data_IF_180875731689
#
_entry.id   IF_180875731689
#
_cell.length_a   1.000
_cell.length_b   1.000
_cell.length_c   1.000
_cell.angle_alpha   90.00
_cell.angle_beta   90.00
_cell.angle_gamma   90.00
#
_symmetry.space_group_name_H-M   'P 1'
#
loop_
_entity.id
_entity.type
_entity.pdbx_description
1 polymer ?
#
# COMPACT_ATOMS: atom_id res chain seq x y z
N UNK A 1 -34.62 -39.98 -2.32
CA UNK A 1 -33.65 -39.60 -2.89
C UNK A 1 -33.45 -38.76 -3.37
N UNK A 2 -31.68 -38.07 -3.06
CA UNK A 2 -31.11 -36.77 -3.75
C UNK A 2 -31.92 -35.20 -3.18
N UNK A 3 -31.43 -34.92 -2.33
CA UNK A 3 -31.44 -33.42 -1.64
C UNK A 3 -30.67 -32.22 -3.11
N UNK A 4 -31.43 -31.39 -3.02
CA UNK A 4 -31.21 -30.29 -3.85
C UNK A 4 -29.67 -29.64 -3.88
N UNK A 5 -28.97 -29.97 -3.17
CA UNK A 5 -28.03 -30.21 -3.41
C UNK A 5 -26.61 -30.92 -4.42
N UNK A 6 -27.49 -31.36 -5.36
CA UNK A 6 -26.54 -32.25 -6.29
C UNK A 6 -26.72 -31.77 -8.06
N UNK A 7 -27.51 -30.59 -8.06
CA UNK A 7 -28.13 -30.01 -9.28
C UNK A 7 -27.08 -29.18 -9.70
N UNK A 8 -26.28 -28.75 -9.08
CA UNK A 8 -25.78 -27.48 -9.01
C UNK A 8 -24.18 -27.42 -9.39
N UNK A 9 -23.69 -28.49 -10.35
CA UNK A 9 -22.46 -29.12 -10.67
C UNK A 9 -22.18 -29.51 -12.07
N UNK A 10 -23.13 -28.84 -13.03
CA UNK A 10 -22.82 -28.85 -14.58
C UNK A 10 -22.54 -27.50 -15.21
N UNK A 11 -22.96 -26.36 -14.05
CA UNK A 11 -22.87 -24.85 -14.79
C UNK A 11 -22.63 -23.56 -14.03
N UNK A 12 -21.40 -23.45 -13.64
CA UNK A 12 -21.09 -22.01 -12.81
C UNK A 12 -19.79 -22.08 -11.90
N UNK A 13 -19.29 -21.49 -11.69
CA UNK A 13 -17.86 -20.92 -11.69
C UNK A 13 -18.08 -20.83 -10.45
N UNK A 14 -17.29 -21.94 -9.53
CA UNK A 14 -16.77 -21.55 -8.17
C UNK A 14 -15.74 -21.11 -7.83
N UNK A 15 -15.71 -19.85 -8.09
CA UNK A 15 -14.77 -19.07 -7.36
C UNK A 15 -14.78 -19.30 -5.66
N UNK A 16 -14.00 -20.54 -5.09
CA UNK A 16 -14.34 -20.85 -3.62
C UNK A 16 -13.21 -19.29 -3.63
N UNK A 17 -14.09 -18.49 -2.87
CA UNK A 17 -13.13 -17.64 -2.15
C UNK A 17 -12.41 -18.43 -0.79
N UNK A 18 -11.24 -18.57 -0.79
CA UNK A 18 -10.62 -18.86 0.52
C UNK A 18 -10.70 -18.15 1.61
N UNK A 19 -11.85 -17.88 2.47
CA UNK A 19 -12.04 -17.12 3.58
C UNK A 19 -11.36 -17.53 4.90
N UNK A 20 -9.93 -17.05 5.09
CA UNK A 20 -9.28 -17.54 6.27
C UNK A 20 -10.16 -17.73 7.58
N UNK A 21 -9.77 -18.37 8.22
CA UNK A 21 -10.42 -18.22 9.92
C UNK A 21 -9.55 -17.20 10.57
N UNK A 22 -9.96 -16.82 11.94
CA UNK A 22 -8.98 -16.06 12.49
C UNK A 22 -7.72 -17.26 12.76
N UNK A 23 -7.59 -18.08 13.26
CA UNK A 23 -6.22 -19.34 13.40
C UNK A 23 -5.27 -18.81 12.18
N UNK A 24 -6.10 -19.35 10.97
CA UNK A 24 -5.64 -19.44 9.60
C UNK A 24 -4.55 -18.18 9.21
N UNK A 25 -5.30 -16.79 9.46
CA UNK A 25 -4.88 -15.74 9.69
C UNK A 25 -3.47 -15.61 10.30
N UNK A 26 -3.63 -15.81 11.64
CA UNK A 26 -2.71 -15.65 12.49
C UNK A 26 -1.55 -16.10 12.05
N UNK A 27 -1.47 -17.83 11.61
CA UNK A 27 -0.44 -18.67 10.77
C UNK A 27 0.13 -17.90 10.08
N UNK A 28 -1.07 -17.62 8.97
CA UNK A 28 -0.59 -17.00 7.82
C UNK A 28 0.28 -15.47 7.90
N UNK A 29 0.20 -14.67 8.56
CA UNK A 29 0.54 -13.44 9.10
C UNK A 29 2.22 -14.37 9.85
N UNK A 30 2.24 -15.03 10.80
CA UNK A 30 3.46 -15.66 10.86
C UNK A 30 4.42 -15.84 10.11
N UNK A 31 3.80 -16.98 9.34
CA UNK A 31 4.81 -17.43 8.30
C UNK A 31 5.09 -16.53 7.10
N UNK A 32 4.50 -15.74 6.63
CA UNK A 32 4.49 -14.22 6.13
C UNK A 32 5.65 -13.45 6.16
N UNK A 33 5.64 -13.60 7.47
CA UNK A 33 7.00 -12.70 8.58
C UNK A 33 8.44 -13.97 8.50
N UNK A 34 8.32 -14.79 8.52
CA UNK A 34 9.37 -15.36 8.61
C UNK A 34 10.15 -16.42 7.64
N UNK A 35 9.42 -15.97 6.53
CA UNK A 35 9.62 -16.35 5.20
C UNK A 35 10.03 -14.89 4.13
N UNK A 36 9.86 -13.67 4.94
CA UNK A 36 9.60 -12.80 4.05
C UNK A 36 11.48 -12.80 2.73
N UNK A 37 12.34 -12.59 3.58
CA UNK A 37 13.80 -12.37 3.29
C UNK A 37 13.92 -13.77 2.06
N UNK A 38 13.58 -14.79 2.57
CA UNK A 38 13.91 -15.73 1.22
C UNK A 38 12.93 -15.61 0.14
N UNK A 39 11.68 -15.17 0.18
CA UNK A 39 10.33 -15.03 -0.87
C UNK A 39 11.16 -13.58 -1.32
N UNK A 40 11.38 -12.41 -0.93
CA UNK A 40 12.01 -11.13 -1.28
C UNK A 40 13.69 -11.33 -2.08
N UNK A 41 14.82 -12.09 -1.90
CA UNK A 41 15.51 -12.93 -2.80
C UNK A 41 15.10 -13.87 -3.38
N UNK A 42 14.45 -14.26 -3.69
CA UNK A 42 13.81 -15.36 -5.07
C UNK A 42 12.73 -14.30 -5.87
N UNK A 43 12.07 -13.17 -5.32
CA UNK A 43 11.10 -12.23 -6.05
C UNK A 43 12.00 -11.14 -7.02
N UNK A 44 13.41 -10.99 -6.28
CA UNK A 44 14.28 -10.20 -6.60
C UNK A 44 14.93 -10.22 -8.38
N UNK A 45 14.67 -11.38 -8.49
CA UNK A 45 15.48 -12.41 -9.87
C UNK A 45 14.23 -12.39 -11.04
N UNK A 46 12.88 -12.09 -10.53
CA UNK A 46 11.74 -12.17 -11.17
C UNK A 46 11.84 -11.72 -12.77
N UNK A 47 11.44 -12.47 -13.55
CA UNK A 47 11.48 -11.85 -14.86
C UNK A 47 10.32 -10.78 -15.34
N UNK A 48 9.17 -10.50 -14.59
CA UNK A 48 8.29 -9.69 -14.71
C UNK A 48 9.16 -8.10 -14.26
N UNK A 49 9.47 -8.58 -12.78
CA UNK A 49 10.22 -7.34 -11.85
C UNK A 49 11.76 -7.08 -13.21
N UNK A 50 12.29 -7.54 -13.27
CA UNK A 50 13.23 -7.77 -14.27
C UNK A 50 12.89 -6.71 -15.43
N UNK A 51 11.64 -6.98 -16.21
CA UNK A 51 11.14 -6.32 -16.72
C UNK A 51 11.00 -4.73 -16.85
N UNK A 52 10.23 -4.33 -15.54
CA UNK A 52 9.86 -3.48 -14.92
C UNK A 52 11.18 -2.47 -15.08
N UNK A 53 12.53 -2.94 -13.98
CA UNK A 53 13.30 -1.74 -14.32
C UNK A 53 14.11 -1.99 -15.36
N UNK A 54 14.00 -3.02 -16.50
CA UNK A 54 14.34 -2.23 -17.36
C UNK A 54 13.70 -1.68 -18.53
N UNK A 55 12.78 -1.57 -18.16
CA UNK A 55 11.87 -0.03 -18.98
C UNK A 55 11.78 1.22 -18.58
N UNK A 56 11.75 1.09 -16.83
CA UNK A 56 12.37 2.40 -16.34
C UNK A 56 13.75 2.81 -16.55
N UNK A 57 14.63 1.74 -16.17
CA UNK A 57 15.87 2.19 -17.05
C UNK A 57 15.43 3.41 -18.63
N UNK A 58 15.28 2.21 -19.50
CA UNK A 58 14.76 3.13 -21.18
C UNK A 58 14.37 4.40 -21.00
N UNK A 59 13.31 4.76 -20.11
CA UNK A 59 12.80 5.85 -20.01
C UNK A 59 13.49 6.65 -19.11
N UNK A 60 14.37 6.43 -18.25
CA UNK A 60 15.37 7.51 -17.68
C UNK A 60 16.27 7.67 -18.64
N UNK A 61 16.82 7.29 -19.33
CA UNK A 61 18.04 7.34 -19.99
C UNK A 61 17.63 8.17 -20.93
N UNK A 62 16.24 8.11 -21.97
CA UNK A 62 15.76 9.34 -22.44
C UNK A 62 15.04 10.88 -21.91
N UNK A 63 14.70 10.41 -20.97
CA UNK A 63 13.81 11.68 -20.33
C UNK A 63 15.13 12.83 -19.93
N UNK A 64 15.00 14.05 -20.21
CA UNK A 64 15.34 15.06 -19.71
C UNK A 64 15.35 15.72 -18.76
N UNK A 65 14.04 15.70 -18.01
CA UNK A 65 13.59 16.30 -16.95
C UNK A 65 12.04 15.26 -16.60
N UNK A 66 11.88 15.54 -15.28
CA UNK A 66 10.98 14.52 -14.71
C UNK A 66 9.48 15.00 -15.69
N UNK A 67 9.22 15.40 -16.00
CA UNK A 67 7.90 15.43 -17.09
C UNK A 67 8.17 14.39 -17.90
N UNK A 68 9.20 13.82 -18.50
CA UNK A 68 9.34 13.25 -19.72
C UNK A 68 9.13 12.19 -18.95
N UNK A 69 9.31 11.40 -17.61
CA UNK A 69 9.05 9.95 -17.08
C UNK A 69 7.59 9.70 -16.97
N UNK A 70 6.71 10.93 -16.54
CA UNK A 70 5.29 10.92 -16.74
C UNK A 70 4.85 10.70 -18.26
N UNK A 71 5.37 11.09 -19.02
CA UNK A 71 4.62 10.54 -20.54
C UNK A 71 4.83 9.23 -20.53
N UNK A 72 5.52 8.51 -19.91
CA UNK A 72 5.40 6.92 -19.80
C UNK A 72 4.31 6.30 -18.78
N UNK A 73 3.32 6.00 -18.96
CA UNK A 73 2.46 5.77 -18.16
C UNK A 73 2.39 4.35 -17.57
N UNK A 74 3.45 3.49 -18.01
CA UNK A 74 3.77 1.95 -17.63
C UNK A 74 4.47 2.18 -16.81
N UNK A 75 5.99 3.40 -17.05
CA UNK A 75 7.14 3.77 -16.04
C UNK A 75 6.39 4.44 -14.97
N UNK A 76 5.55 5.33 -14.99
CA UNK A 76 4.97 6.19 -13.41
C UNK A 76 4.40 5.28 -12.78
N UNK A 77 3.50 4.05 -13.69
CA UNK A 77 3.02 2.76 -12.72
C UNK A 77 3.81 2.54 -12.08
N UNK A 78 5.07 1.72 -12.45
CA UNK A 78 6.37 0.77 -11.70
C UNK A 78 7.04 1.88 -10.30
N UNK A 79 6.96 3.19 -10.98
CA UNK A 79 7.68 4.03 -9.58
C UNK A 79 6.43 3.73 -8.75
N UNK A 80 5.47 4.56 -8.73
CA UNK A 80 4.05 4.28 -7.81
C UNK A 80 3.99 2.91 -7.05
N UNK A 81 3.81 2.32 -8.19
CA UNK A 81 4.02 0.38 -6.94
C UNK A 81 5.54 0.67 -6.04
N UNK A 82 6.47 0.94 -6.77
CA UNK A 82 7.84 0.94 -5.73
C UNK A 82 7.89 1.82 -5.11
N UNK A 83 6.92 2.58 -4.82
CA UNK A 83 6.71 3.58 -3.44
C UNK A 83 5.70 3.06 -2.58
N UNK A 84 5.01 2.12 -2.79
CA UNK A 84 3.68 1.70 -2.35
C UNK A 84 2.61 2.23 -2.14
N UNK A 85 2.42 3.17 -3.43
CA UNK A 85 1.12 4.21 -4.06
C UNK A 85 0.58 3.82 -5.16
N UNK A 86 0.98 1.76 -5.20
CA UNK A 86 0.13 1.09 -6.19
C UNK A 86 -1.54 0.86 -6.65
N UNK A 87 -2.39 2.14 -5.55
CA UNK A 87 -3.84 2.62 -5.16
C UNK A 87 -4.24 3.76 -6.41
N UNK A 88 -2.67 4.43 -6.82
CA UNK A 88 -2.97 5.27 -7.69
C UNK A 88 -2.21 5.42 -8.47
N UNK A 89 -1.90 4.17 -8.89
CA UNK A 89 -0.76 4.15 -10.32
C UNK A 89 -1.62 4.42 -11.67
N UNK A 90 -3.28 4.31 -11.78
CA UNK A 90 -3.54 5.30 -12.68
C UNK A 90 -3.78 6.59 -12.74
N UNK A 91 -3.58 7.27 -11.77
CA UNK A 91 -3.61 8.47 -11.48
C UNK A 91 -2.46 9.68 -11.58
N UNK A 92 -1.91 9.49 -13.28
CA UNK A 92 -1.00 9.54 -13.67
C UNK A 92 -0.03 11.37 -13.36
N UNK A 93 -1.29 12.36 -13.25
CA UNK A 93 -1.26 13.62 -13.26
C UNK A 93 -1.49 14.35 -11.79
N UNK A 94 -2.21 13.23 -11.04
CA UNK A 94 -1.75 13.78 -9.70
C UNK A 94 -0.28 12.87 -9.11
N UNK A 95 0.29 11.98 -9.40
CA UNK A 95 1.58 11.50 -9.13
C UNK A 95 3.26 12.66 -10.26
N UNK A 96 2.47 13.28 -10.85
CA UNK A 96 3.42 14.59 -11.49
C UNK A 96 3.04 15.64 -10.67
N UNK A 97 1.95 16.13 -10.51
CA UNK A 97 2.01 17.16 -9.70
C UNK A 97 3.01 16.98 -8.58
N UNK A 98 2.30 15.98 -7.60
CA UNK A 98 3.16 15.63 -6.10
C UNK A 98 4.49 15.21 -6.08
N UNK A 99 5.09 14.25 -7.32
CA UNK A 99 6.32 13.92 -6.91
C UNK A 99 7.14 14.88 -7.28
N UNK A 100 6.41 16.35 -8.31
CA UNK A 100 7.35 17.70 -8.55
C UNK A 100 7.12 18.51 -7.60
N UNK A 101 6.31 18.52 -6.58
CA UNK A 101 5.91 19.49 -5.68
C UNK A 101 7.29 20.29 -4.67
N UNK A 102 7.54 21.10 -4.71
CA UNK A 102 8.30 22.08 -4.21
C UNK A 102 7.70 21.67 -2.12
N UNK A 103 8.26 21.27 -1.47
CA UNK A 103 8.46 20.84 -0.22
C UNK A 103 8.45 21.97 1.04
N UNK A 104 8.83 22.97 -0.06
CA UNK A 104 9.34 24.67 0.85
C UNK A 104 7.96 25.26 0.67
N UNK A 105 7.02 25.38 -0.10
CA UNK A 105 5.92 25.71 -0.41
C UNK A 105 4.71 24.89 0.49
N UNK A 106 4.43 25.33 1.36
CA UNK A 106 3.16 25.02 2.79
C UNK A 106 2.04 24.81 1.98
N UNK A 107 1.86 25.21 0.50
CA UNK A 107 0.47 25.10 0.41
C UNK A 107 0.96 24.05 -1.03
N UNK A 108 2.33 22.97 -0.96
CA UNK A 108 2.55 22.43 -2.47
C UNK A 108 0.83 21.14 -2.33
N UNK A 109 0.64 20.57 -3.18
CA UNK A 109 -0.01 19.65 -3.22
C UNK A 109 0.27 18.52 -2.48
N UNK A 110 2.03 18.28 -2.05
CA UNK A 110 2.33 17.05 -1.51
C UNK A 110 2.33 17.35 -0.26
N UNK A 111 1.97 18.69 0.62
CA UNK A 111 2.40 19.41 2.03
C UNK A 111 0.94 19.24 2.36
N UNK A 112 -0.18 19.18 1.00
CA UNK A 112 -1.74 19.21 1.26
C UNK A 112 -2.40 18.09 1.56
N UNK A 113 -2.18 17.19 1.01
CA UNK A 113 -2.49 15.41 1.01
C UNK A 113 -2.65 14.66 2.25
N UNK A 114 -3.77 14.11 2.54
CA UNK A 114 -3.61 13.64 4.16
C UNK A 114 -3.16 12.44 3.64
N UNK A 115 -2.49 11.70 2.65
CA UNK A 115 -1.67 10.35 2.64
C UNK A 115 -0.46 10.67 2.65
N UNK A 116 0.12 10.83 3.82
CA UNK A 116 1.56 10.95 3.85
C UNK A 116 2.51 10.49 3.04
N UNK A 117 2.11 8.93 2.47
CA UNK A 117 2.74 8.57 1.53
C UNK A 117 2.81 9.03 0.11
N UNK A 118 2.48 10.08 -0.28
CA UNK A 118 2.67 11.09 -0.74
C UNK A 118 3.58 12.08 -0.85
N UNK A 119 3.75 12.71 0.28
CA UNK A 119 5.05 13.50 0.62
C UNK A 119 6.37 12.76 1.33
N UNK A 120 5.83 11.67 1.75
CA UNK A 120 7.80 11.02 2.03
C UNK A 120 7.70 10.48 0.20
N UNK A 121 6.97 10.34 -0.38
CA UNK A 121 7.58 10.33 -1.91
C UNK A 121 8.29 11.28 -2.64
N UNK A 122 7.28 11.77 -2.34
CA UNK A 122 7.91 13.83 -2.85
C UNK A 122 9.57 13.78 -2.21
N UNK A 123 9.63 13.93 -0.68
CA UNK A 123 10.58 14.20 -0.26
C UNK A 123 11.56 13.23 -0.63
N UNK A 124 11.52 11.55 -0.66
CA UNK A 124 12.42 10.95 -0.62
C UNK A 124 13.10 11.13 -2.58
N UNK A 125 12.59 10.99 -3.58
CA UNK A 125 12.71 11.64 -4.90
C UNK A 125 13.21 13.04 -5.50
N UNK A 126 12.80 13.97 -4.35
CA UNK A 126 13.25 15.30 -4.58
C UNK A 126 13.02 15.95 -5.75
N UNK A 127 12.31 15.52 -6.92
CA UNK A 127 12.18 15.94 -8.50
C UNK A 127 12.02 17.60 -8.72
N UNK A 128 11.65 18.38 -7.35
CA UNK A 128 11.49 19.89 -7.44
C UNK A 128 13.07 20.74 -7.56
N UNK A 129 13.94 19.70 -6.48
CA UNK A 129 15.24 20.15 -6.55
C UNK A 129 16.18 19.47 -7.27
N UNK A 130 16.14 18.42 -7.61
CA UNK A 130 17.23 17.57 -8.16
C UNK A 130 16.66 17.13 -9.97
N UNK A 131 15.59 17.34 -10.06
CA UNK A 131 14.90 16.89 -11.45
C UNK A 131 15.10 15.27 -11.35
N UNK A 132 15.53 14.55 -12.43
CA UNK A 132 15.81 13.46 -12.28
C UNK A 132 16.78 12.43 -11.87
N UNK A 133 18.02 13.30 -11.03
CA UNK A 133 19.19 13.20 -10.50
C UNK A 133 18.99 11.85 -9.39
N UNK A 134 18.27 12.27 -8.43
CA UNK A 134 18.14 11.26 -7.47
C UNK A 134 17.47 9.43 -7.40
N UNK A 135 16.54 9.88 -8.83
CA UNK A 135 16.08 8.57 -9.48
C UNK A 135 17.06 7.79 -9.61
N UNK A 136 18.21 8.44 -10.57
CA UNK A 136 19.31 7.84 -11.10
C UNK A 136 20.32 7.57 -10.54
N UNK A 137 19.98 7.62 -8.83
CA UNK A 137 21.44 6.95 -8.02
C UNK A 137 21.15 5.62 -7.94
N UNK A 138 21.99 4.84 -7.89
CA UNK A 138 22.18 3.35 -7.70
C UNK A 138 21.45 2.87 -6.20
N UNK A 139 21.62 3.64 -5.40
CA UNK A 139 20.73 3.71 -4.04
C UNK A 139 19.27 3.64 -4.06
N UNK A 140 18.64 4.72 -4.94
CA UNK A 140 17.22 5.05 -5.32
C UNK A 140 16.82 3.70 -6.16
N UNK A 141 17.57 3.29 -7.03
CA UNK A 141 17.34 1.92 -7.87
C UNK A 141 17.29 0.89 -7.56
N UNK A 142 17.80 0.50 -6.31
CA UNK A 142 17.93 -0.39 -5.07
C UNK A 142 16.59 -0.35 -4.83
N UNK A 143 16.35 0.91 -4.08
CA UNK A 143 15.44 1.28 -3.31
C UNK A 143 13.99 0.78 -4.42
N UNK A 144 14.18 1.30 -5.25
CA UNK A 144 13.13 1.03 -6.46
C UNK A 144 12.65 -0.91 -6.52
N UNK A 145 13.50 -1.51 -6.99
CA UNK A 145 13.80 -2.98 -7.14
C UNK A 145 13.26 -3.60 -5.98
N UNK A 146 13.59 -3.24 -4.36
CA UNK A 146 12.94 -3.06 -3.59
C UNK A 146 12.21 -3.45 -3.00
N UNK A 147 11.46 -1.94 -3.27
CA UNK A 147 9.68 -2.01 -3.36
C UNK A 147 9.01 -2.51 -4.22
N UNK A 148 9.08 -2.57 -5.71
CA UNK A 148 8.69 -3.64 -6.60
C UNK A 148 8.82 -5.07 -6.41
N UNK A 149 9.75 -5.44 -5.58
CA UNK A 149 9.60 -6.96 -5.00
C UNK A 149 8.70 -6.78 -3.35
N UNK A 150 8.46 -6.47 -3.01
CA UNK A 150 7.39 -5.95 -1.88
C UNK A 150 6.44 -5.72 -2.31
N UNK A 151 5.87 -5.24 -3.34
CA UNK A 151 5.00 -4.88 -3.97
C UNK A 151 4.38 -6.38 -4.44
N UNK A 152 4.66 -6.57 -5.02
CA UNK A 152 4.66 -8.36 -6.01
C UNK A 152 4.08 -9.20 -4.80
N UNK A 153 5.59 -9.15 -3.52
CA UNK A 153 4.77 -9.99 -2.10
C UNK A 153 3.65 -9.76 -1.78
N UNK A 154 3.30 -8.43 -1.47
CA UNK A 154 2.51 -7.99 -0.52
C UNK A 154 0.91 -8.53 -1.44
N UNK A 155 0.82 -8.68 -2.97
CA UNK A 155 -0.27 -8.47 -3.89
C UNK A 155 0.06 -9.80 -3.90
N UNK A 156 0.56 -11.17 -3.82
CA UNK A 156 0.50 -12.21 -3.78
C UNK A 156 0.28 -12.94 -1.85
N UNK A 157 0.17 -11.86 -1.05
CA UNK A 157 -0.29 -12.07 -0.11
C UNK A 157 -1.92 -11.53 0.21
N UNK A 158 -2.49 -10.68 -0.39
CA UNK A 158 -3.58 -9.72 -0.41
C UNK A 158 -4.72 -11.21 -1.19
N UNK A 159 -3.82 -11.38 -2.55
CA UNK A 159 -4.78 -12.59 -3.05
C UNK A 159 -5.47 -13.92 -2.11
N UNK A 160 -4.28 -13.83 -1.45
CA UNK A 160 -4.83 -14.79 -0.45
C UNK A 160 -5.79 -14.79 1.01
N UNK A 161 -5.35 -13.18 1.44
CA UNK A 161 -5.87 -12.63 2.81
C UNK A 161 -5.18 -10.96 2.71
N UNK A 162 -6.08 -10.02 2.23
CA UNK A 162 -6.24 -8.96 2.37
C UNK A 162 -5.85 -8.28 3.85
N UNK A 163 -6.90 -9.28 4.90
CA UNK A 163 -5.99 -8.99 6.19
C UNK A 163 -4.76 -9.02 6.96
N UNK A 164 -4.43 -10.23 5.95
CA UNK A 164 -2.91 -10.59 6.25
C UNK A 164 -2.15 -9.32 5.59
N UNK A 165 -2.33 -9.21 4.61
CA UNK A 165 -1.62 -7.89 3.64
C UNK A 165 -1.65 -6.81 4.78
N UNK A 166 -2.92 -6.18 5.19
CA UNK A 166 -3.10 -5.08 5.97
C UNK A 166 -2.23 -5.19 7.03
N UNK A 167 -2.24 -6.05 7.91
CA UNK A 167 -1.32 -6.70 9.24
C UNK A 167 0.22 -6.31 8.57
N UNK A 168 0.46 -6.86 7.77
CA UNK A 168 2.13 -6.30 7.58
C UNK A 168 2.50 -4.89 7.12
N UNK A 169 1.28 -4.29 6.36
CA UNK A 169 1.46 -2.66 6.45
C UNK A 169 1.73 -2.03 7.33
N UNK A 170 0.75 -2.43 8.57
CA UNK A 170 0.74 -1.91 9.82
C UNK A 170 2.09 -2.10 10.74
N UNK A 171 1.79 -3.65 10.99
CA UNK A 171 3.59 -4.20 11.14
C UNK A 171 4.90 -3.02 10.81
N UNK A 172 4.98 -3.09 8.84
CA UNK A 172 6.12 -1.94 8.74
C UNK A 172 6.35 -0.90 8.49
N UNK A 173 4.94 -0.11 9.39
CA UNK A 173 4.87 1.15 9.44
C UNK A 173 6.07 1.87 10.12
N UNK A 174 6.43 2.71 9.49
CA UNK A 174 7.20 3.49 10.96
C UNK A 174 6.68 4.24 12.13
N UNK A 175 7.01 4.18 13.34
CA UNK A 175 6.37 4.52 14.02
C UNK A 175 7.42 6.03 14.77
N UNK A 176 8.27 6.87 13.55
CA UNK A 176 9.11 8.09 13.81
C UNK A 176 7.98 8.98 13.19
N UNK A 177 7.15 8.96 12.77
CA UNK A 177 6.35 10.02 12.15
C UNK A 177 4.90 9.74 13.10
N UNK A 178 4.54 10.85 14.03
CA UNK A 178 3.13 11.25 14.29
C UNK A 178 1.96 10.65 13.26
N UNK A 179 1.13 10.13 13.93
CA UNK A 179 0.05 9.70 12.72
C UNK A 179 -1.30 10.13 13.47
N UNK A 180 -1.88 11.41 12.43
CA UNK A 180 -2.65 11.93 13.04
C UNK A 180 -4.00 11.28 12.38
N UNK A 181 -5.31 11.29 12.82
CA UNK A 181 -6.74 10.78 12.32
C UNK A 181 -6.63 11.15 10.71
N UNK A 182 -6.37 12.58 10.36
CA UNK A 182 -6.59 12.74 8.76
C UNK A 182 -5.32 11.57 8.22
N UNK A 183 -4.25 11.77 8.78
CA UNK A 183 -3.63 10.46 7.76
C UNK A 183 -4.02 9.37 7.61
N UNK A 184 -4.21 8.62 8.78
CA UNK A 184 -5.40 7.45 8.92
C UNK A 184 -6.33 7.52 7.95
N UNK A 185 -7.48 8.27 7.71
CA UNK A 185 -7.93 8.51 6.42
C UNK A 185 -7.85 8.84 5.04
N UNK A 186 -6.96 9.71 5.18
CA UNK A 186 -6.18 9.68 3.51
C UNK A 186 -5.58 8.54 3.27
N UNK A 187 -5.08 7.48 4.27
CA UNK A 187 -4.50 6.41 3.65
C UNK A 187 -5.68 5.02 3.65
N UNK A 188 -5.91 4.21 2.51
CA UNK A 188 -6.96 3.21 2.48
C UNK A 188 -6.94 2.32 3.24
N UNK A 189 -5.57 1.54 3.86
CA UNK A 189 -5.31 0.69 4.46
C UNK A 189 -5.42 0.68 5.79
N UNK A 190 -4.90 1.81 6.42
CA UNK A 190 -4.88 3.08 7.66
C UNK A 190 -6.58 2.91 8.09
N UNK A 191 -7.41 3.44 7.08
CA UNK A 191 -8.57 3.41 6.84
C UNK A 191 -9.53 2.51 6.96
N UNK A 192 -8.97 1.37 6.15
CA UNK A 192 -9.74 0.05 6.36
C UNK A 192 -10.00 -0.52 7.67
N UNK A 193 -8.41 -0.65 8.12
CA UNK A 193 -7.97 -1.46 9.58
C UNK A 193 -8.70 -0.28 10.76
N UNK A 194 -8.46 0.66 10.82
CA UNK A 194 -9.01 1.64 11.97
C UNK A 194 -10.79 1.53 11.91
N UNK A 195 -11.72 1.75 10.90
CA UNK A 195 -12.88 1.80 10.92
C UNK A 195 -13.17 -0.37 10.89
N UNK A 196 -12.62 -0.69 10.55
CA UNK A 196 -12.59 -2.46 11.08
C UNK A 196 -12.46 -2.59 12.58
N UNK A 197 -11.03 -2.22 13.29
CA UNK A 197 -11.01 -2.16 14.52
C UNK A 197 -12.34 -1.39 15.75
N UNK A 198 -12.67 -0.62 15.33
CA UNK A 198 -13.32 0.73 15.22
C UNK A 198 -15.10 -0.06 14.99
N UNK A 199 -15.34 -0.80 14.85
CA UNK A 199 -16.70 -1.61 13.91
C UNK A 199 -17.52 -0.18 13.40
N UNK A 200 -16.86 0.72 12.48
CA UNK A 200 -17.42 1.54 11.65
C UNK A 200 -17.72 1.29 10.74
N UNK A 201 -19.24 1.68 10.14
CA UNK A 201 -19.60 1.01 8.72
C UNK A 201 -18.93 1.78 7.42
N UNK A 202 -18.70 1.50 5.85
CA UNK A 202 -18.23 1.84 5.42
C UNK A 202 -18.79 3.16 4.66
N UNK A 203 -20.33 3.21 4.71
CA UNK A 203 -20.68 4.46 4.69
C UNK A 203 -20.61 5.45 5.07
N UNK A 204 -19.48 5.23 6.36
CA UNK A 204 -19.35 6.78 7.30
C UNK A 204 -18.07 7.41 5.82
N UNK A 205 -17.93 6.84 4.78
CA UNK A 205 -17.30 7.47 3.36
C UNK A 205 -17.75 8.34 2.75
N UNK A 206 -18.80 8.32 2.88
CA UNK A 206 -20.16 8.73 2.15
C UNK A 206 -19.93 10.62 3.06
N UNK A 207 -19.54 10.80 4.49
CA UNK A 207 -19.98 12.08 5.58
C UNK A 207 -18.84 13.03 4.67
N UNK A 208 -19.19 14.13 5.36
CA UNK A 208 -17.86 15.33 5.26
C UNK A 208 -16.52 14.82 6.08
N UNK A 209 -15.00 14.98 5.58
CA UNK A 209 -13.97 14.52 6.16
C UNK A 209 -14.05 14.62 7.65
N UNK A 210 -14.52 15.81 8.31
CA UNK A 210 -14.23 16.15 9.76
C UNK A 210 -15.49 15.41 10.42
N UNK A 211 -16.34 15.01 9.17
CA UNK A 211 -17.44 13.99 10.42
C UNK A 211 -16.39 12.96 10.73
N UNK A 212 -16.31 12.42 9.51
CA UNK A 212 -15.68 10.83 9.38
C UNK A 212 -14.02 10.86 10.59
N UNK A 213 -13.56 11.99 10.36
CA UNK A 213 -11.91 12.26 11.74
C UNK A 213 -13.52 12.33 13.32
N UNK A 214 -14.10 13.28 13.46
CA UNK A 214 -14.65 13.02 14.84
C UNK A 214 -14.73 11.57 15.33
N UNK A 215 -15.60 10.88 13.93
CA UNK A 215 -16.31 9.83 14.49
C UNK A 215 -15.37 8.69 15.21
N UNK A 216 -14.23 8.72 13.72
CA UNK A 216 -13.13 7.35 13.62
C UNK A 216 -12.47 7.72 15.49
N UNK A 217 -12.07 9.57 15.77
CA UNK A 217 -11.52 9.70 16.77
C UNK A 217 -12.45 9.37 18.32
N UNK A 218 -13.57 9.21 18.25
CA UNK A 218 -14.20 8.33 19.26
C UNK A 218 -14.19 7.14 19.68
N UNK A 219 -13.41 6.25 18.65
CA UNK A 219 -13.53 4.69 18.61
C UNK A 219 -12.56 4.35 18.18
N UNK A 220 -11.77 4.86 18.29
CA UNK A 220 -9.97 4.58 17.47
C UNK A 220 -8.88 5.22 18.05
N UNK A 221 -8.00 5.07 19.02
CA UNK A 221 -7.07 5.87 19.39
C UNK A 221 -5.71 5.94 18.49
N UNK A 222 -5.52 6.85 17.41
CA UNK A 222 -4.60 6.99 16.10
C UNK A 222 -2.99 6.89 16.69
N UNK A 223 -2.79 7.29 17.89
CA UNK A 223 -1.47 7.10 18.61
C UNK A 223 -1.04 6.19 19.16
N UNK A 224 -2.04 4.81 19.52
CA UNK A 224 -1.71 3.44 19.50
C UNK A 224 -0.90 2.86 18.41
N UNK A 225 -0.80 3.47 17.12
CA UNK A 225 -0.47 2.94 15.74
C UNK A 225 1.16 3.16 15.58
N UNK A 226 1.59 4.31 16.87
CA UNK A 226 3.20 4.26 16.74
C UNK A 226 3.51 4.06 17.87
N UNK A 227 2.96 3.15 18.57
CA UNK A 227 3.59 2.94 20.09
C UNK A 227 3.66 1.02 19.78
N UNK A 228 5.09 0.63 19.58
CA UNK A 228 5.09 -0.49 19.40
C UNK A 228 4.16 -1.99 19.90
N UNK A 229 3.94 -1.75 20.91
CA UNK A 229 3.35 -2.90 22.00
C UNK A 229 1.83 -2.60 21.36
N UNK A 230 1.57 -1.15 21.51
CA UNK A 230 0.13 -1.37 20.93
C UNK A 230 -0.11 -1.76 19.49
N UNK A 231 0.40 -1.62 18.73
CA UNK A 231 0.53 -1.88 17.38
C UNK A 231 0.05 -3.25 17.00
N UNK A 232 1.67 -4.34 17.75
CA UNK A 232 0.87 -5.70 18.08
C UNK A 232 -0.37 -5.66 18.18
N UNK A 233 -0.72 -5.20 19.68
CA UNK A 233 -2.60 -5.40 20.09
C UNK A 233 -3.14 -5.10 18.67
N UNK A 234 -3.25 -4.22 18.38
CA UNK A 234 -4.25 -3.65 17.21
C UNK A 234 -3.92 -4.51 15.68
N UNK A 235 -2.95 -5.38 15.45
CA UNK A 235 -2.37 -6.13 14.28
C UNK A 235 -3.59 -7.36 14.96
N UNK A 236 -3.24 -8.13 16.33
CA UNK A 236 -4.04 -9.22 16.78
C UNK A 236 -5.33 -9.51 16.67
N UNK A 237 -5.77 -7.80 17.10
CA UNK A 237 -7.38 -7.53 17.47
C UNK A 237 -7.98 -7.42 15.71
N UNK A 238 -7.26 -7.20 14.69
CA UNK A 238 -7.38 -6.84 13.71
C UNK A 238 -7.29 -8.34 12.73
N UNK A 239 -6.55 -9.03 12.90
CA UNK A 239 -6.34 -10.90 12.24
C UNK A 239 -7.60 -11.32 13.09
N UNK A 240 -8.16 -11.14 14.12
CA UNK A 240 -9.33 -11.77 14.82
C UNK A 240 -10.62 -11.34 14.28
N UNK A 241 -10.76 -10.41 13.99
CA UNK A 241 -11.97 -9.43 13.55
C UNK A 241 -12.55 -9.40 11.79
N UNK A 242 -10.97 -9.21 11.45
CA UNK A 242 -11.40 -8.50 9.97
C UNK A 242 -11.62 -9.77 9.09
N UNK A 243 -12.23 -9.39 8.18
CA UNK A 243 -12.98 -10.71 7.29
C UNK A 243 -12.05 -10.58 5.67
N UNK A 244 -11.79 -11.58 4.76
CA UNK A 244 -11.17 -11.29 3.37
C UNK A 244 -12.24 -10.77 2.61
N UNK A 245 -11.51 -10.31 1.66
CA UNK A 245 -12.52 -9.80 0.39
C UNK A 245 -11.70 -10.58 -0.61
N UNK A 246 -12.66 -10.92 -1.42
CA UNK A 246 -12.22 -11.49 -3.43
C UNK A 246 -11.84 -10.91 -3.83
N UNK A 247 -11.81 -9.18 -3.69
CA UNK A 247 -10.84 -8.49 -4.69
C UNK A 247 -9.49 -7.74 -4.38
N UNK A 248 -8.44 -8.05 -5.14
CA UNK A 248 -7.24 -7.30 -4.38
C UNK A 248 -7.17 -5.38 -4.72
N UNK A 249 -7.12 -5.69 -3.46
CA UNK A 249 -7.43 -3.61 -3.52
C UNK A 249 -5.98 -2.81 -4.00
N UNK A 250 -5.02 -3.72 -4.23
CA UNK A 250 -3.66 -2.85 -4.28
C UNK A 250 -2.85 -2.56 -2.92
N UNK A 251 -1.93 -3.47 -2.60
CA UNK A 251 -1.59 -3.54 -1.23
C UNK A 251 -0.05 -2.13 -1.53
N UNK A 252 -0.57 -1.70 -0.38
CA UNK A 252 0.69 -0.32 0.42
C UNK A 252 1.81 -0.91 0.99
N UNK A 253 2.83 0.11 1.07
CA UNK A 253 3.57 -0.22 2.20
C UNK A 253 4.35 1.40 1.78
N UNK A 254 5.47 1.17 3.28
CA UNK A 254 6.16 2.06 3.66
C UNK A 254 7.55 2.54 2.84
N UNK A 255 7.37 3.10 1.65
CA UNK A 255 8.77 3.28 1.06
C UNK A 255 10.02 3.59 1.56
N UNK A 256 11.26 3.05 2.09
CA UNK A 256 12.13 3.73 2.43
C UNK A 256 13.01 3.66 1.15
N UNK A 257 14.38 4.95 1.24
CA UNK A 257 15.65 5.06 0.85
C UNK A 257 16.68 4.95 1.70
#
# INVERSE_FOLDING_TARGET
MLTSAQLATLFGSSTNTVTLTAPERFTYYKTSLSSAEKEKARLAKDPAILRDMARLDRVLAKAKKPEDLFKDTEATRIVLQALGLADNAQNVGMAKRVLMSDLKDKKSLANTLSDTRWKTAAEKLDMANTGLSTLRLPSTRKAILDGLVEYKRLTAIEAKSQAVSDALYLKNMSTDTKTGVYDVLGNKVLRRIASTIAGLPKELALQEVEAQARTLNRSFKVEDLTDPAKKEKLIQRYLTIAQDTSTIQAPSFGFNL
#
